data_IF_195462355810
#
_entry.id   IF_195462355810
#
_cell.length_a   1.000
_cell.length_b   1.000
_cell.length_c   1.000
_cell.angle_alpha   90.00
_cell.angle_beta   90.00
_cell.angle_gamma   90.00
#
_symmetry.space_group_name_H-M   'P 1'
#
loop_
_entity.id
_entity.type
_entity.pdbx_description
1 polymer ?
#
# COMPACT_ATOMS: atom_id res chain seq x y z
N UNK A 1 2.35 4.56 8.41
CA UNK A 1 2.68 5.22 6.84
C UNK A 1 3.60 6.00 6.83
N UNK A 2 3.44 7.21 7.16
CA UNK A 2 4.84 8.40 7.20
C UNK A 2 5.89 8.11 7.49
N UNK A 3 6.04 7.33 8.92
CA UNK A 3 7.56 7.00 9.16
C UNK A 3 8.53 5.75 8.02
N UNK A 4 7.16 5.02 7.15
CA UNK A 4 7.83 4.05 6.09
C UNK A 4 8.36 4.95 4.84
N UNK A 5 7.78 5.90 4.68
CA UNK A 5 7.58 6.94 3.36
C UNK A 5 8.98 7.67 2.91
N UNK A 6 9.93 7.75 4.49
CA UNK A 6 10.79 8.21 4.41
C UNK A 6 12.40 7.76 4.07
N UNK A 7 12.03 6.23 4.07
CA UNK A 7 13.34 5.32 3.16
C UNK A 7 12.88 5.55 1.77
N UNK A 8 13.56 6.66 0.97
CA UNK A 8 13.42 6.69 -0.38
C UNK A 8 14.50 5.72 -1.27
N UNK A 9 14.10 4.71 -1.91
CA UNK A 9 15.31 4.04 -2.92
C UNK A 9 15.38 2.93 -1.90
N UNK A 10 15.42 2.37 -0.99
CA UNK A 10 15.65 1.00 -0.19
C UNK A 10 13.99 0.15 -0.63
N UNK A 11 14.27 -1.19 -1.02
CA UNK A 11 12.90 -2.03 -1.41
C UNK A 11 12.59 -2.18 -0.03
N UNK A 12 10.71 -2.41 0.16
CA UNK A 12 10.38 -1.94 1.23
C UNK A 12 10.23 -3.85 1.59
N UNK A 13 11.06 -4.86 1.27
CA UNK A 13 11.21 -5.90 1.82
C UNK A 13 12.54 -5.84 2.73
N UNK A 14 13.43 -4.74 2.56
CA UNK A 14 14.78 -4.76 3.23
C UNK A 14 14.39 -3.83 4.47
N UNK A 15 12.83 -3.20 4.12
CA UNK A 15 12.30 -2.40 5.76
C UNK A 15 11.96 -3.52 6.32
N UNK A 16 10.61 -4.15 5.96
CA UNK A 16 9.77 -5.02 6.66
C UNK A 16 10.16 -6.34 6.47
N UNK A 17 11.03 -6.85 5.73
CA UNK A 17 10.81 -8.98 5.65
C UNK A 17 9.71 -9.21 4.80
N UNK A 18 9.56 -10.53 4.44
CA UNK A 18 9.04 -11.07 3.64
C UNK A 18 8.00 -12.28 5.21
N UNK A 19 6.76 -12.08 5.18
CA UNK A 19 5.83 -11.59 4.12
C UNK A 19 5.66 -10.27 4.87
N UNK A 20 5.81 -9.50 5.36
CA UNK A 20 5.34 -8.68 6.21
C UNK A 20 4.94 -7.40 4.93
N UNK A 21 6.28 -7.14 3.56
CA UNK A 21 5.95 -6.84 2.40
C UNK A 21 4.80 -6.77 2.04
N UNK A 22 4.49 -8.05 1.63
CA UNK A 22 3.10 -8.16 1.16
C UNK A 22 2.16 -7.69 1.40
N UNK A 23 1.67 -8.18 3.12
CA UNK A 23 0.84 -7.57 3.64
C UNK A 23 1.02 -6.17 3.52
N UNK A 24 2.11 -5.23 3.53
CA UNK A 24 1.15 -3.73 3.18
C UNK A 24 1.00 -3.02 2.18
N UNK A 25 1.45 -3.80 1.23
CA UNK A 25 0.41 -3.76 -0.13
C UNK A 25 -0.69 -4.00 -0.38
N UNK A 26 -1.17 -5.16 0.63
CA UNK A 26 -2.56 -5.43 0.59
C UNK A 26 -3.57 -4.12 2.14
N UNK A 27 -2.34 -4.10 2.65
CA UNK A 27 -2.73 -2.77 3.38
C UNK A 27 -3.28 -1.34 2.76
N UNK A 28 -2.21 -0.98 2.29
CA UNK A 28 -2.00 0.48 1.33
C UNK A 28 -3.40 0.09 0.34
N UNK A 29 -3.82 -0.89 -0.37
CA UNK A 29 -4.57 -1.14 -1.30
C UNK A 29 -6.22 -0.91 -0.71
N UNK A 30 -6.11 -2.00 0.31
CA UNK A 30 -7.44 -1.55 1.31
C UNK A 30 -7.86 0.24 2.16
N UNK A 31 -6.77 0.68 2.47
CA UNK A 31 -6.87 1.52 2.91
C UNK A 31 -7.52 2.90 2.06
N UNK A 32 -6.31 2.66 0.98
CA UNK A 32 -6.76 3.38 -0.14
C UNK A 32 -8.34 3.23 -0.88
N UNK A 33 -8.74 2.60 -1.31
CA UNK A 33 -10.33 2.22 -1.16
C UNK A 33 -11.23 2.33 -0.19
N UNK A 34 -11.11 2.34 1.11
CA UNK A 34 -11.56 2.69 2.13
C UNK A 34 -11.98 3.96 2.84
N UNK A 35 -10.84 5.06 1.90
CA UNK A 35 -9.94 6.26 2.58
C UNK A 35 -12.13 7.30 1.94
N UNK A 36 -12.42 7.73 2.88
CA UNK A 36 -13.62 8.70 3.13
C UNK A 36 -13.72 10.03 1.60
N UNK A 37 -12.21 10.62 1.96
CA UNK A 37 -11.83 11.45 1.11
C UNK A 37 -10.75 11.30 0.13
N UNK A 38 -10.61 12.13 -1.07
CA UNK A 38 -9.54 11.59 -1.94
C UNK A 38 -7.99 11.99 -1.18
N UNK A 39 -8.20 12.81 -0.54
CA UNK A 39 -6.79 13.31 0.35
C UNK A 39 -6.30 12.62 1.58
N UNK A 40 -7.64 11.15 2.03
CA UNK A 40 -7.14 10.69 2.77
C UNK A 40 -6.78 9.46 2.21
N UNK A 41 -7.12 8.90 1.10
CA UNK A 41 -6.33 7.72 -0.04
C UNK A 41 -5.04 8.10 -0.35
N UNK A 42 -4.51 9.66 -0.69
CA UNK A 42 -3.45 9.96 -1.27
C UNK A 42 -2.00 9.59 -0.05
N UNK A 43 -1.88 9.15 0.93
CA UNK A 43 -1.01 8.42 1.48
C UNK A 43 -0.76 7.14 1.75
N UNK A 44 -1.54 6.58 1.10
CA UNK A 44 -1.96 5.04 0.72
C UNK A 44 -1.47 5.22 -0.68
N UNK A 45 -1.84 5.67 -1.59
CA UNK A 45 -1.43 6.08 -2.72
C UNK A 45 -0.13 5.97 -3.04
N UNK A 46 0.62 6.85 -2.29
CA UNK A 46 2.04 7.41 -2.31
C UNK A 46 3.02 6.39 -1.55
N UNK A 47 2.56 5.30 -0.80
CA UNK A 47 3.10 4.14 -0.55
C UNK A 47 3.00 3.33 -1.48
N UNK A 48 2.09 2.73 -2.31
CA UNK A 48 1.85 2.26 -3.15
C UNK A 48 3.17 2.80 -4.15
N UNK A 49 2.83 3.59 -4.90
CA UNK A 49 4.06 4.44 -5.76
C UNK A 49 5.44 4.23 -5.51
N UNK A 50 5.51 4.61 -4.10
CA UNK A 50 7.03 4.46 -3.52
C UNK A 50 7.36 3.48 -3.28
N UNK A 51 6.61 2.37 -3.17
CA UNK A 51 7.33 0.99 -2.91
C UNK A 51 6.85 -0.51 -3.89
N UNK A 52 6.06 0.29 -4.60
CA UNK A 52 5.02 -1.42 -5.35
C UNK A 52 4.80 -0.34 -6.71
N UNK A 53 5.78 0.56 -7.12
CA UNK A 53 5.40 0.93 -8.56
C UNK A 53 3.82 2.01 -9.14
N UNK A 54 3.41 1.53 -7.86
CA UNK A 54 1.97 1.84 -7.98
C UNK A 54 0.95 0.79 -8.28
N UNK A 55 1.49 -0.22 -7.79
CA UNK A 55 0.78 -1.69 -8.23
C UNK A 55 -0.09 -2.19 -7.21
N UNK A 56 -1.30 -1.69 -6.94
CA UNK A 56 -2.27 -2.29 -6.27
C UNK A 56 -2.44 -3.92 -5.91
N UNK A 57 -2.43 -4.44 -4.59
CA UNK A 57 -2.58 -5.97 -4.42
C UNK A 57 -3.82 -6.28 -4.95
N UNK A 58 -3.95 -7.15 -6.37
CA UNK A 58 -4.98 -7.70 -6.71
C UNK A 58 -5.73 -8.91 -5.96
N UNK A 59 -5.14 -9.84 -4.94
CA UNK A 59 -5.87 -10.34 -4.09
C UNK A 59 -6.82 -9.55 -2.99
N UNK A 60 -6.21 -8.67 -3.05
CA UNK A 60 -7.05 -7.21 -1.87
C UNK A 60 -8.64 -6.97 -2.93
N UNK A 61 -8.24 -6.64 -3.85
CA UNK A 61 -9.22 -5.79 -4.87
C UNK A 61 -10.23 -6.73 -5.33
N UNK A 62 -9.81 -8.07 -5.47
CA UNK A 62 -10.82 -8.87 -5.59
C UNK A 62 -12.02 -9.37 -4.46
N UNK A 63 -10.99 -8.96 -3.38
CA UNK A 63 -12.23 -9.36 -2.11
C UNK A 63 -13.03 -8.04 -2.05
N UNK A 64 -12.84 -7.12 -2.13
CA UNK A 64 -13.86 -5.47 -2.07
C UNK A 64 -14.45 -5.57 -3.52
N UNK A 65 -14.34 -6.09 -4.89
CA UNK A 65 -15.18 -6.63 -5.24
C UNK A 65 -16.13 -7.68 -5.40
N UNK A 66 -15.83 -8.23 -4.13
CA UNK A 66 -16.82 -9.37 -4.01
C UNK A 66 -18.08 -8.72 -3.48
N UNK A 67 -19.48 -9.54 -3.81
CA UNK A 67 -20.70 -8.51 -3.23
C UNK A 67 -21.01 -9.51 -1.55
#
# INVERSE_FOLDING_TARGET
>A
MRALLRHTGMPVREILGTPDDLKFRSCLTLFRAAAPAPDDAQLFEAGLRQFYQGAPDPGTLERLAAP
#
